data_IF_781002067278
#
_entry.id   IF_781002067278
#
_cell.length_a   1.000
_cell.length_b   1.000
_cell.length_c   1.000
_cell.angle_alpha   90.00
_cell.angle_beta   90.00
_cell.angle_gamma   90.00
#
_symmetry.space_group_name_H-M   'P 1'
#
loop_
_entity.id
_entity.type
_entity.pdbx_description
1 polymer ?
#
# COMPACT_ATOMS: atom_id res chain seq x y z
N UNK A 1 5.56 14.81 -9.31
CA UNK A 1 5.86 13.73 -8.88
C UNK A 1 4.57 12.37 -9.58
N UNK A 2 3.06 12.99 -9.47
CA UNK A 2 2.30 12.19 -10.01
C UNK A 2 2.50 11.62 -11.53
N UNK A 3 2.97 12.61 -12.58
CA UNK A 3 3.58 12.02 -14.12
C UNK A 3 4.55 10.97 -13.54
N UNK A 4 5.26 10.94 -12.87
CA UNK A 4 6.43 9.90 -13.04
C UNK A 4 6.19 8.61 -12.73
N UNK A 5 5.03 8.48 -11.36
CA UNK A 5 4.04 7.15 -11.14
C UNK A 5 3.52 6.77 -11.99
N UNK A 6 2.55 7.46 -12.39
CA UNK A 6 1.99 7.32 -14.46
C UNK A 6 3.21 6.23 -15.51
N UNK A 7 4.22 6.79 -15.18
CA UNK A 7 4.89 6.67 -16.05
C UNK A 7 5.60 4.75 -15.84
N UNK A 8 5.94 5.08 -14.45
CA UNK A 8 6.19 3.55 -14.00
C UNK A 8 5.28 2.22 -14.45
N UNK A 9 4.09 2.86 -13.80
CA UNK A 9 2.30 1.82 -14.29
C UNK A 9 2.81 1.70 -15.51
N UNK A 10 2.64 2.89 -16.81
CA UNK A 10 2.50 2.61 -18.19
C UNK A 10 3.73 1.68 -18.39
N UNK A 11 5.17 1.91 -17.98
CA UNK A 11 6.14 0.89 -18.37
C UNK A 11 6.06 -0.44 -17.94
N UNK A 12 5.40 -0.76 -16.73
CA UNK A 12 5.57 -2.20 -16.71
C UNK A 12 4.08 -2.85 -17.11
N UNK A 13 3.14 -1.81 -17.41
CA UNK A 13 1.89 -2.37 -18.51
C UNK A 13 2.35 -2.58 -20.11
N UNK A 14 3.77 -2.16 -20.89
CA UNK A 14 3.66 -2.02 -21.94
C UNK A 14 4.82 -3.61 -21.67
N UNK A 15 5.60 -3.91 -20.81
CA UNK A 15 6.28 -5.03 -20.56
C UNK A 15 5.25 -6.26 -20.67
N UNK A 16 3.83 -5.62 -20.08
CA UNK A 16 2.84 -7.28 -19.81
C UNK A 16 3.30 -7.84 -18.33
N UNK A 17 3.71 -6.76 -17.52
CA UNK A 17 4.14 -7.63 -16.02
C UNK A 17 3.26 -7.10 -15.42
N UNK A 18 2.83 -6.24 -15.29
CA UNK A 18 1.05 -5.89 -14.81
C UNK A 18 -0.17 -5.87 -15.93
N UNK A 19 -1.21 -6.38 -15.31
CA UNK A 19 -2.71 -5.96 -16.29
C UNK A 19 -2.67 -5.06 -16.76
N UNK A 20 -3.30 -5.01 -18.14
CA UNK A 20 -3.92 -3.51 -19.25
C UNK A 20 -4.71 -3.00 -17.88
N UNK A 21 -6.05 -3.85 -17.12
CA UNK A 21 -6.88 -3.32 -16.52
C UNK A 21 -6.48 -1.86 -15.63
N UNK A 22 -5.04 -2.11 -15.62
CA UNK A 22 -4.56 -1.37 -14.91
C UNK A 22 -4.76 0.57 -15.52
N UNK A 23 -4.89 0.88 -16.50
CA UNK A 23 -5.29 1.43 -17.43
C UNK A 23 -6.24 2.09 -17.20
N UNK A 24 -7.33 1.49 -16.58
CA UNK A 24 -8.69 2.14 -16.70
C UNK A 24 -8.70 3.25 -15.35
N UNK A 25 -7.62 2.75 -14.48
CA UNK A 25 -7.31 4.48 -13.45
C UNK A 25 -6.88 5.54 -13.56
N UNK A 26 -7.73 6.85 -13.84
CA UNK A 26 -7.38 7.90 -14.13
C UNK A 26 -6.52 8.54 -14.15
N UNK A 27 -6.21 8.19 -12.05
CA UNK A 27 -5.05 8.78 -11.02
C UNK A 27 -4.74 7.80 -10.48
N UNK A 28 -3.55 7.74 -10.21
CA UNK A 28 -2.61 7.41 -9.29
C UNK A 28 -2.86 8.28 -7.42
N UNK A 29 -2.98 7.45 -6.47
CA UNK A 29 -3.19 8.08 -5.38
C UNK A 29 -2.07 8.07 -4.50
N UNK A 30 -1.30 8.72 -4.05
CA UNK A 30 -0.15 8.61 -3.47
C UNK A 30 -0.74 8.91 -1.50
N UNK A 31 -0.49 7.80 -1.07
CA UNK A 31 -0.96 7.86 0.68
C UNK A 31 -0.02 7.11 1.21
N UNK A 32 0.59 7.22 2.35
CA UNK A 32 0.50 6.29 3.49
C UNK A 32 -0.46 5.54 4.46
N UNK A 33 0.18 3.93 4.20
CA UNK A 33 -1.05 2.78 4.98
C UNK A 33 -0.59 3.09 6.30
N UNK A 34 -1.42 3.18 6.87
CA UNK A 34 -0.72 3.31 8.52
C UNK A 34 -1.77 2.11 9.09
N UNK A 35 -3.04 1.64 8.38
CA UNK A 35 -4.14 0.03 8.50
C UNK A 35 -4.61 -0.25 8.20
N UNK A 36 -4.92 -1.53 7.57
CA UNK A 36 -5.91 -1.87 6.82
C UNK A 36 -6.94 -2.89 7.82
N UNK A 37 -8.10 -2.80 7.54
CA UNK A 37 -9.00 -4.08 8.33
C UNK A 37 -8.40 -5.25 7.73
N UNK A 38 -8.36 -5.78 6.67
CA UNK A 38 -8.15 -7.37 6.15
C UNK A 38 -6.80 -7.60 7.17
N UNK A 39 -5.93 -6.94 7.69
CA UNK A 39 -5.39 -7.62 8.36
C UNK A 39 -5.56 -7.96 10.26
N UNK A 40 -6.76 -7.45 10.30
CA UNK A 40 -7.36 -7.23 11.78
C UNK A 40 -7.84 -8.88 12.67
N UNK A 41 -6.46 -8.96 13.35
CA UNK A 41 -6.16 -10.43 14.08
C UNK A 41 -7.74 -10.76 15.04
N UNK A 42 -8.43 -11.21 14.27
CA UNK A 42 -9.43 -12.15 15.72
C UNK A 42 -9.17 -12.67 16.19
N UNK A 43 -8.97 -12.42 17.90
CA UNK A 43 -9.06 -13.31 19.07
C UNK A 43 -9.61 -14.13 19.72
N UNK A 44 -10.41 -14.39 18.85
CA UNK A 44 -11.77 -15.60 19.26
C UNK A 44 -11.68 -16.45 17.56
N UNK A 45 -11.31 -17.46 17.84
CA UNK A 45 -10.93 -18.42 16.44
C UNK A 45 -12.33 -19.19 16.38
N UNK A 46 -13.57 -18.33 15.98
CA UNK A 46 -14.52 -19.25 15.48
C UNK A 46 -13.93 -19.67 14.18
N UNK A 47 -13.66 -21.62 14.31
CA UNK A 47 -13.42 -22.33 13.50
C UNK A 47 -14.41 -21.99 12.41
N UNK A 48 -15.03 -21.77 11.66
CA UNK A 48 -15.76 -21.35 10.49
C UNK A 48 -14.77 -20.58 9.34
N UNK A 49 -14.40 -20.84 8.22
CA UNK A 49 -13.87 -20.70 7.41
C UNK A 49 -14.45 -20.04 6.10
N UNK A 50 -15.81 -19.32 6.39
CA UNK A 50 -16.75 -18.91 5.60
C UNK A 50 -16.67 -17.37 6.49
N UNK A 51 -16.08 -16.77 7.34
CA UNK A 51 -16.18 -15.90 8.39
C UNK A 51 -15.88 -14.57 8.51
N UNK A 52 -14.47 -14.71 7.76
CA UNK A 52 -13.74 -14.09 7.36
C UNK A 52 -14.38 -12.71 6.19
N UNK A 53 -15.20 -12.12 6.58
CA UNK A 53 -15.57 -10.84 5.77
C UNK A 53 -14.92 -9.60 7.12
N UNK A 54 -14.58 -8.73 5.64
CA UNK A 54 -13.84 -7.42 6.37
C UNK A 54 -14.86 -7.06 7.52
N UNK A 55 -14.73 -6.64 8.43
CA UNK A 55 -14.92 -5.79 9.29
C UNK A 55 -14.83 -4.28 9.16
N UNK A 56 -15.55 -3.38 8.91
CA UNK A 56 -15.43 -1.63 9.12
C UNK A 56 -14.98 -1.24 10.59
N UNK A 57 -14.51 -0.46 10.35
CA UNK A 57 -13.94 0.09 11.42
C UNK A 57 -14.42 1.75 11.43
N UNK A 58 -14.63 2.30 12.86
CA UNK A 58 -15.41 4.31 12.60
C UNK A 58 -13.97 4.71 13.13
N UNK A 59 -13.61 5.64 11.90
CA UNK A 59 -12.56 6.40 12.05
C UNK A 59 -12.67 7.97 12.33
N UNK A 60 -13.88 8.21 12.70
CA UNK A 60 -14.05 9.42 13.04
C UNK A 60 -13.13 9.90 14.06
N UNK A 61 -12.95 9.62 15.36
CA UNK A 61 -12.31 9.85 16.32
C UNK A 61 -10.61 10.12 15.66
N UNK A 62 -10.52 9.55 14.76
CA UNK A 62 -9.16 9.44 14.35
C UNK A 62 -9.06 10.41 13.47
N UNK A 63 -10.12 11.17 12.44
CA UNK A 63 -9.99 12.04 11.56
C UNK A 63 -10.45 13.42 12.66
N UNK A 64 -11.23 13.23 13.10
CA UNK A 64 -11.48 14.79 14.02
C UNK A 64 -10.12 14.86 14.89
N UNK A 65 -9.17 14.01 15.55
CA UNK A 65 -8.42 14.67 15.77
C UNK A 65 -6.87 14.70 14.78
N UNK A 66 -6.85 14.24 13.99
CA UNK A 66 -5.52 14.28 13.29
C UNK A 66 -5.88 14.64 11.33
N UNK A 67 -7.07 14.35 11.42
CA UNK A 67 -7.47 14.89 10.06
C UNK A 67 -6.60 16.32 8.72
N UNK A 68 -6.11 17.46 10.17
CA UNK A 68 -5.37 18.14 9.29
C UNK A 68 -4.13 18.32 10.32
N UNK A 69 -3.74 17.03 10.36
CA UNK A 69 -2.63 16.71 11.22
C UNK A 69 -1.45 16.70 10.55
N UNK A 70 -0.07 18.06 10.20
CA UNK A 70 0.72 17.80 9.58
C UNK A 70 1.85 16.63 10.10
N UNK A 71 1.97 15.63 9.89
CA UNK A 71 3.06 14.81 10.19
C UNK A 71 4.41 14.71 9.57
N UNK A 72 4.54 15.70 8.94
CA UNK A 72 5.81 16.61 8.38
C UNK A 72 5.95 16.01 6.74
N UNK A 73 7.38 16.57 6.73
CA UNK A 73 7.57 16.06 5.44
C UNK A 73 9.06 14.97 4.82
N UNK A 74 9.17 14.37 3.88
CA UNK A 74 9.95 13.73 3.73
C UNK A 74 10.61 13.40 2.42
N UNK A 75 11.84 13.36 1.98
CA UNK A 75 12.57 13.50 0.39
C UNK A 75 12.48 11.68 -0.07
N UNK A 76 11.88 11.39 -1.31
CA UNK A 76 12.11 10.20 -2.06
C UNK A 76 13.76 9.88 -2.64
N UNK A 77 14.27 9.49 -1.87
CA UNK A 77 15.95 9.18 -2.30
C UNK A 77 16.16 7.85 -2.76
N UNK A 78 15.15 6.93 -2.74
CA UNK A 78 15.07 5.66 -3.37
C UNK A 78 13.73 5.11 -3.62
N UNK A 79 13.92 4.06 -4.49
CA UNK A 79 12.49 3.41 -5.00
C UNK A 79 13.18 1.80 -4.56
N UNK A 80 12.55 0.74 -4.47
CA UNK A 80 12.49 -0.50 -3.96
C UNK A 80 11.63 -1.33 -4.76
N UNK A 81 12.24 -2.03 -5.54
CA UNK A 81 11.28 -3.41 -6.29
C UNK A 81 10.67 -4.10 -5.56
N UNK A 82 10.28 -4.09 -4.23
CA UNK A 82 9.33 -5.10 -3.02
C UNK A 82 8.91 -6.26 -3.36
N UNK A 83 8.86 -7.56 -2.73
CA UNK A 83 8.56 -8.90 -2.95
C UNK A 83 7.47 -8.31 -2.04
N UNK A 84 5.75 -8.79 -2.63
CA UNK A 84 4.79 -9.24 -1.40
C UNK A 84 5.04 -10.34 -0.86
N UNK A 85 4.51 -10.04 0.36
CA UNK A 85 4.10 -11.30 1.29
C UNK A 85 5.95 -12.00 1.77
N UNK A 86 6.66 -11.28 1.91
CA UNK A 86 7.79 -11.61 2.56
C UNK A 86 8.53 -10.30 3.02
N UNK A 87 9.86 -10.75 4.22
CA UNK A 87 10.05 -9.48 5.08
C UNK A 87 11.27 -9.63 5.10
N UNK A 88 12.29 -9.01 5.07
CA UNK A 88 13.73 -9.30 5.34
C UNK A 88 13.68 -8.69 7.21
N UNK A 89 14.85 -9.12 7.55
CA UNK A 89 15.29 -9.47 9.03
C UNK A 89 14.67 -8.03 10.25
N UNK A 90 14.92 -6.65 9.39
CA UNK A 90 14.14 -5.47 9.79
C UNK A 90 12.54 -5.46 9.83
N UNK A 91 12.04 -6.49 8.99
CA UNK A 91 10.55 -6.36 8.92
C UNK A 91 9.92 -5.50 7.68
N UNK A 92 11.07 -5.05 7.05
CA UNK A 92 10.56 -4.10 5.71
C UNK A 92 10.82 -5.52 4.93
N UNK A 93 9.50 -5.19 4.14
CA UNK A 93 9.09 -5.89 2.58
C UNK A 93 10.69 -6.55 1.71
N UNK A 94 11.14 -7.45 1.54
CA UNK A 94 12.44 -8.00 1.19
C UNK A 94 11.83 -7.24 -0.40
N UNK A 95 13.36 -7.20 -0.53
CA UNK A 95 13.57 -6.18 -2.05
C UNK A 95 14.74 -7.17 -3.21
N UNK A 96 13.66 -6.89 -4.14
CA UNK A 96 14.59 -7.55 -5.55
C UNK A 96 15.10 -6.89 -6.33
N UNK A 97 15.23 -5.53 -5.81
CA UNK A 97 16.07 -4.54 -6.16
C UNK A 97 15.99 -2.95 -5.81
N UNK A 98 16.98 -1.66 -5.89
CA UNK A 98 16.79 -0.57 -5.47
C UNK A 98 17.51 0.10 -6.16
N UNK A 99 16.47 1.16 -6.53
CA UNK A 99 17.56 2.73 -7.33
C UNK A 99 17.40 3.56 -6.54
N UNK A 100 18.61 4.46 -6.52
CA UNK A 100 18.83 5.67 -5.56
C UNK A 100 18.33 6.68 -7.05
N UNK A 101 18.34 8.10 -6.30
CA UNK A 101 16.85 8.69 -7.13
C UNK A 101 17.82 10.48 -7.23
#
# INVERSE_FOLDING_TARGET
>A
MWQRCYTVVQYFIRLHLISKAYQKYDTVKLHVTLMNTKYRIRHQATNDPGSEKRTTFNAKEILDSLGDFDFGETFVYCVHLSQRHTSDIDGYFKSSGVISL
#
